data_IF_025242741432
#
_entry.id   IF_025242741432
#
_cell.length_a   1.000
_cell.length_b   1.000
_cell.length_c   1.000
_cell.angle_alpha   90.00
_cell.angle_beta   90.00
_cell.angle_gamma   90.00
#
_symmetry.space_group_name_H-M   'P 1'
#
loop_
_entity.id
_entity.type
_entity.pdbx_description
1 polymer ?
#
# COMPACT_ATOMS: atom_id res chain seq x y z
N UNK A 1 -41.50 37.66 24.77
CA UNK A 1 -42.31 36.48 26.02
C UNK A 1 -42.65 35.90 24.56
N UNK A 2 -42.71 34.72 24.38
CA UNK A 2 -43.24 33.27 23.76
C UNK A 2 -42.58 32.45 24.46
N UNK A 3 -43.58 31.00 25.50
CA UNK A 3 -42.43 30.01 25.74
C UNK A 3 -42.40 28.93 24.69
N UNK A 4 -41.09 28.44 24.83
CA UNK A 4 -40.80 27.36 24.20
C UNK A 4 -41.16 25.81 24.82
N UNK A 5 -42.26 25.03 24.60
CA UNK A 5 -42.50 24.05 24.46
C UNK A 5 -41.78 22.56 24.85
N UNK A 6 -40.79 22.05 25.47
CA UNK A 6 -40.23 20.71 25.26
C UNK A 6 -41.66 19.49 24.87
N UNK A 7 -41.06 18.78 24.45
CA UNK A 7 -41.82 17.61 23.94
C UNK A 7 -40.98 16.24 23.77
N UNK A 8 -41.31 15.71 24.65
CA UNK A 8 -40.41 14.70 25.62
C UNK A 8 -41.01 13.19 24.92
N UNK A 9 -40.55 12.52 23.91
CA UNK A 9 -40.90 11.07 23.09
C UNK A 9 -40.07 10.19 23.94
N UNK A 10 -41.33 9.79 24.70
CA UNK A 10 -40.70 8.05 25.37
C UNK A 10 -40.73 7.14 24.08
N UNK A 11 -39.74 6.02 23.88
CA UNK A 11 -39.79 5.27 22.84
C UNK A 11 -39.56 3.96 24.10
N UNK A 12 -40.48 2.65 23.47
CA UNK A 12 -40.74 1.44 23.78
C UNK A 12 -39.23 0.34 23.75
N UNK A 13 -38.94 0.03 25.01
CA UNK A 13 -38.09 -1.17 25.36
C UNK A 13 -38.67 -2.24 24.23
N UNK A 14 -37.85 -3.06 23.64
CA UNK A 14 -38.08 -4.43 23.20
C UNK A 14 -37.18 -5.08 23.83
N UNK A 15 -37.73 -6.27 24.65
CA UNK A 15 -37.08 -7.17 24.99
C UNK A 15 -36.75 -8.49 23.87
N UNK A 16 -35.33 -8.84 24.15
CA UNK A 16 -35.36 -9.70 23.39
C UNK A 16 -35.00 -10.98 23.83
N UNK A 17 -36.28 -11.97 24.13
CA UNK A 17 -36.40 -13.51 24.58
C UNK A 17 -35.71 -13.99 23.93
N UNK A 18 -34.49 -14.64 24.37
CA UNK A 18 -33.85 -15.85 23.95
C UNK A 18 -33.85 -17.44 24.10
N UNK A 19 -34.49 -17.97 22.98
CA UNK A 19 -35.21 -19.21 23.19
C UNK A 19 -33.71 -20.25 23.05
N UNK A 20 -33.61 -21.36 24.12
CA UNK A 20 -32.86 -22.23 24.22
C UNK A 20 -33.73 -23.33 23.78
N UNK A 21 -33.22 -23.91 22.74
CA UNK A 21 -33.70 -25.59 22.23
C UNK A 21 -32.54 -26.44 22.77
N UNK A 22 -33.38 -26.88 23.54
CA UNK A 22 -32.36 -28.37 24.21
C UNK A 22 -32.70 -29.41 23.29
N UNK A 23 -31.61 -30.01 22.44
CA UNK A 23 -31.64 -31.43 22.01
C UNK A 23 -31.28 -33.13 23.25
N UNK A 24 -32.32 -33.48 22.81
CA UNK A 24 -31.81 -34.58 24.03
C UNK A 24 -30.65 -35.50 23.37
N UNK A 25 -29.97 -36.25 24.34
CA UNK A 25 -28.84 -37.17 23.98
C UNK A 25 -29.02 -38.51 24.26
N UNK A 26 -28.46 -39.09 23.03
CA UNK A 26 -28.48 -40.62 23.18
C UNK A 26 -26.88 -40.88 23.54
N UNK A 27 -27.07 -41.86 24.69
CA UNK A 27 -25.54 -42.31 25.24
C UNK A 27 -25.57 -43.86 24.32
N UNK A 28 -24.61 -43.61 23.70
CA UNK A 28 -23.68 -45.18 22.92
C UNK A 28 -22.75 -44.95 23.82
N UNK A 29 -22.41 -46.51 24.27
CA UNK A 29 -21.88 -47.06 24.95
C UNK A 29 -20.64 -48.31 23.97
N UNK A 30 -19.54 -47.05 24.01
CA UNK A 30 -18.86 -48.03 22.86
C UNK A 30 -17.63 -48.39 23.68
N UNK A 31 -17.53 -49.62 23.51
CA UNK A 31 -15.71 -50.63 24.30
C UNK A 31 -15.02 -49.90 23.58
N UNK A 32 -13.71 -49.33 24.01
CA UNK A 32 -12.73 -48.66 23.65
C UNK A 32 -12.02 -49.98 23.49
N UNK A 33 -11.33 -50.96 22.26
CA UNK A 33 -10.09 -51.38 21.84
C UNK A 33 -9.15 -50.79 21.24
N UNK A 34 -8.04 -50.59 22.34
CA UNK A 34 -6.68 -49.68 21.69
C UNK A 34 -5.86 -50.52 21.14
N UNK A 35 -5.58 -49.59 19.71
CA UNK A 35 -4.26 -50.44 18.68
C UNK A 35 -3.33 -49.56 19.39
N UNK A 36 -2.13 -50.32 19.51
CA UNK A 36 -0.60 -50.26 19.88
C UNK A 36 -0.49 -48.49 18.79
N UNK A 37 0.38 -48.05 19.26
CA UNK A 37 0.88 -46.96 18.95
C UNK A 37 2.31 -46.86 17.97
N UNK A 38 1.67 -46.66 16.94
CA UNK A 38 2.65 -47.20 15.58
C UNK A 38 3.66 -45.40 15.67
N UNK A 39 4.81 -45.10 16.42
CA UNK A 39 5.11 -44.13 16.27
C UNK A 39 5.89 -43.82 15.30
N UNK A 40 5.26 -42.88 14.60
CA UNK A 40 4.92 -41.94 13.29
C UNK A 40 6.78 -41.02 13.29
N UNK A 41 7.56 -41.43 12.93
CA UNK A 41 8.82 -40.14 12.64
C UNK A 41 8.97 -39.52 11.79
N UNK A 42 8.68 -38.55 12.59
CA UNK A 42 8.24 -36.81 11.71
C UNK A 42 9.41 -36.69 10.64
N UNK A 43 9.58 -36.98 9.86
CA UNK A 43 10.13 -35.86 8.43
C UNK A 43 10.66 -35.08 8.88
N UNK A 44 11.86 -34.69 8.53
CA UNK A 44 12.79 -33.60 8.93
C UNK A 44 11.71 -32.50 8.18
N UNK A 45 11.64 -31.45 8.80
CA UNK A 45 11.46 -29.82 8.42
C UNK A 45 12.62 -29.18 7.45
N UNK A 46 12.12 -29.02 5.93
CA UNK A 46 13.01 -28.97 4.88
C UNK A 46 13.76 -27.15 5.47
N UNK A 47 15.12 -27.40 6.01
CA UNK A 47 16.21 -26.38 6.38
C UNK A 47 15.69 -25.58 5.00
N UNK A 48 15.26 -24.50 5.45
CA UNK A 48 14.94 -22.81 4.24
C UNK A 48 16.44 -23.03 3.10
N UNK A 49 16.28 -22.86 2.22
CA UNK A 49 17.91 -22.61 1.67
C UNK A 49 18.14 -21.57 1.71
N UNK A 50 19.58 -21.50 1.95
CA UNK A 50 20.44 -20.15 2.22
C UNK A 50 20.44 -19.43 1.03
N UNK A 51 20.33 -17.88 1.19
CA UNK A 51 19.97 -17.18 0.09
C UNK A 51 21.55 -17.55 -0.84
N UNK A 52 21.49 -17.20 -1.81
CA UNK A 52 22.58 -17.67 -2.76
C UNK A 52 23.56 -16.56 -2.75
N UNK A 53 25.42 -16.75 -2.06
CA UNK A 53 25.74 -15.75 -1.55
C UNK A 53 26.97 -14.86 -2.45
N UNK A 54 26.23 -14.83 -3.66
CA UNK A 54 26.71 -14.27 -4.67
C UNK A 54 26.32 -13.05 -5.28
N UNK A 55 26.25 -12.38 -4.68
CA UNK A 55 25.70 -10.62 -5.31
C UNK A 55 27.71 -10.09 -5.92
N UNK A 56 27.62 -9.93 -7.09
CA UNK A 56 28.75 -9.12 -7.41
C UNK A 56 29.18 -8.03 -6.27
N UNK A 57 30.95 -8.05 -5.81
CA UNK A 57 30.62 -6.58 -5.01
C UNK A 57 30.95 -5.56 -5.39
N UNK A 58 29.64 -4.81 -4.68
CA UNK A 58 29.07 -3.41 -5.67
C UNK A 58 28.27 -3.42 -5.70
N UNK A 59 27.35 -4.79 -5.89
CA UNK A 59 25.83 -4.98 -6.41
C UNK A 59 25.20 -4.19 -6.11
N UNK A 60 24.06 -2.96 -6.26
CA UNK A 60 23.06 -2.17 -5.80
C UNK A 60 21.66 -2.92 -6.82
N UNK A 61 20.61 -2.47 -6.50
CA UNK A 61 19.63 -2.22 -6.83
C UNK A 61 18.72 -0.51 -6.84
N UNK A 62 18.08 -0.37 -8.00
CA UNK A 62 17.84 0.95 -7.69
C UNK A 62 16.24 0.91 -8.32
N UNK A 63 15.60 1.31 -7.35
CA UNK A 63 14.02 1.13 -7.16
C UNK A 63 13.53 2.62 -7.39
N UNK A 64 12.45 3.02 -8.16
CA UNK A 64 11.73 3.73 -8.70
C UNK A 64 10.48 3.52 -7.98
N UNK A 65 9.81 4.47 -7.62
CA UNK A 65 8.12 4.67 -6.74
C UNK A 65 7.46 6.22 -6.45
N UNK A 66 6.16 5.83 -6.88
CA UNK A 66 5.59 6.53 -6.94
C UNK A 66 4.30 6.02 -6.43
N UNK A 67 3.18 7.34 -5.73
CA UNK A 67 1.68 7.63 -5.02
C UNK A 67 0.71 6.65 -5.49
N UNK A 68 -0.62 7.48 -5.67
CA UNK A 68 -1.91 6.49 -5.21
C UNK A 68 -2.29 6.56 -7.20
N UNK A 69 -2.21 5.49 -8.21
CA UNK A 69 -2.72 5.43 -9.49
C UNK A 69 -4.07 5.25 -9.61
N UNK A 70 -4.92 5.28 -10.57
CA UNK A 70 -6.37 5.37 -11.21
C UNK A 70 -6.78 5.94 -12.38
N UNK A 71 -6.49 5.37 -13.24
CA UNK A 71 -6.46 5.82 -14.81
C UNK A 71 -8.02 6.63 -15.46
N UNK A 72 -8.61 6.19 -14.10
CA UNK A 72 -10.41 6.98 -14.76
C UNK A 72 -11.13 5.97 -14.48
N UNK A 73 -12.76 5.53 -14.22
CA UNK A 73 -14.06 4.98 -14.09
C UNK A 73 -14.50 5.07 -15.22
N UNK A 74 -14.80 3.61 -15.51
CA UNK A 74 -16.05 2.97 -16.70
C UNK A 74 -17.00 3.61 -16.08
N UNK A 75 -17.54 4.31 -16.94
CA UNK A 75 -17.34 4.47 -18.63
C UNK A 75 -16.30 5.69 -19.03
N UNK A 76 -16.30 6.76 -17.75
CA UNK A 76 -15.48 7.73 -18.03
C UNK A 76 -14.09 7.35 -18.01
N UNK A 77 -13.51 7.15 -19.21
CA UNK A 77 -12.05 6.92 -19.13
C UNK A 77 -10.57 7.50 -19.28
N UNK A 78 -9.35 7.74 -19.56
CA UNK A 78 -8.64 8.76 -20.17
C UNK A 78 -8.68 8.57 -21.68
N UNK A 79 -8.78 9.49 -22.62
CA UNK A 79 -8.97 9.42 -23.92
C UNK A 79 -7.79 8.52 -24.78
N UNK A 80 -6.69 8.71 -24.05
CA UNK A 80 -5.68 8.31 -24.85
C UNK A 80 -4.38 7.63 -23.53
N UNK A 81 -4.58 6.74 -23.04
CA UNK A 81 -4.65 5.96 -21.79
C UNK A 81 -3.20 5.29 -22.57
N UNK A 82 -2.93 4.99 -23.47
CA UNK A 82 -0.97 4.65 -23.81
C UNK A 82 -0.50 5.71 -23.83
N UNK A 83 -0.74 6.89 -23.56
CA UNK A 83 0.55 7.78 -23.53
C UNK A 83 0.42 8.55 -22.49
N UNK A 84 -0.51 8.05 -21.08
CA UNK A 84 -0.85 9.36 -20.05
C UNK A 84 0.39 9.12 -19.27
N UNK A 85 1.03 8.37 -19.11
CA UNK A 85 2.75 8.98 -18.24
C UNK A 85 3.55 9.23 -18.79
N UNK A 86 3.25 9.19 -20.30
CA UNK A 86 4.50 9.26 -21.46
C UNK A 86 5.27 10.75 -21.18
N UNK A 87 4.99 11.56 -20.73
CA UNK A 87 5.98 13.25 -19.64
C UNK A 87 6.61 12.94 -18.53
N UNK A 88 6.04 11.64 -18.00
CA UNK A 88 7.05 11.01 -16.36
C UNK A 88 7.82 9.67 -16.86
N UNK A 89 7.01 9.14 -18.20
CA UNK A 89 7.77 7.99 -18.63
C UNK A 89 9.60 7.89 -18.32
N UNK A 90 10.16 9.08 -18.68
CA UNK A 90 11.43 8.65 -18.78
C UNK A 90 11.68 8.96 -16.87
N UNK A 91 11.61 9.74 -16.14
CA UNK A 91 12.01 9.90 -14.85
C UNK A 91 11.40 8.73 -13.82
N UNK A 92 10.59 7.89 -14.39
CA UNK A 92 10.31 6.49 -13.66
C UNK A 92 11.43 5.13 -14.66
N UNK A 93 11.77 5.47 -15.30
CA UNK A 93 12.62 3.96 -15.78
C UNK A 93 14.26 4.71 -16.12
N UNK A 94 14.75 5.76 -15.87
CA UNK A 94 16.00 5.90 -16.09
C UNK A 94 16.93 5.08 -15.01
N UNK A 95 17.59 4.44 -15.24
CA UNK A 95 18.35 3.72 -14.21
C UNK A 95 17.71 2.66 -13.48
N UNK A 96 16.57 2.51 -13.19
CA UNK A 96 15.64 1.93 -12.68
C UNK A 96 15.66 0.48 -12.75
N UNK A 97 15.82 -0.51 -11.68
CA UNK A 97 16.00 -1.73 -11.74
C UNK A 97 14.13 -2.20 -11.62
N UNK A 98 13.66 -1.57 -10.61
CA UNK A 98 11.82 -1.93 -10.28
C UNK A 98 11.43 0.15 -10.38
N UNK A 99 9.86 -0.55 -10.92
CA UNK A 99 9.52 0.57 -10.99
C UNK A 99 8.02 0.43 -9.61
N UNK A 100 8.20 0.68 -9.56
CA UNK A 100 6.91 0.20 -7.80
C UNK A 100 5.61 1.23 -8.38
N UNK A 101 4.48 1.07 -8.01
CA UNK A 101 3.70 2.19 -8.07
C UNK A 101 1.96 1.28 -7.19
N UNK A 102 1.28 2.61 -6.45
CA UNK A 102 -0.02 2.06 -5.41
C UNK A 102 -0.64 2.19 -6.79
N UNK A 103 -1.62 0.57 -7.28
CA UNK A 103 -2.72 0.90 -8.02
C UNK A 103 -4.29 0.77 -7.15
N UNK A 104 -4.63 2.17 -6.73
CA UNK A 104 -5.47 2.38 -6.16
C UNK A 104 -6.77 2.91 -6.87
N UNK A 105 -7.63 1.19 -7.27
CA UNK A 105 -8.45 1.14 -7.89
C UNK A 105 -8.61 -0.53 -8.42
N UNK A 106 -10.00 -0.96 -9.41
CA UNK A 106 -9.71 -2.51 -10.02
C UNK A 106 -9.65 -2.47 -11.42
N UNK A 107 -8.87 -3.66 -11.61
CA UNK A 107 -8.36 -3.70 -13.10
C UNK A 107 -9.85 -4.78 -13.39
N UNK A 108 -11.01 -4.85 -13.83
CA UNK A 108 -11.84 -5.91 -13.70
C UNK A 108 -13.33 -4.90 -14.91
N UNK A 109 -13.96 -6.37 -15.21
CA UNK A 109 -15.30 -6.39 -15.92
C UNK A 109 -16.13 -6.78 -15.03
N UNK A 110 -16.14 -7.02 -13.19
CA UNK A 110 -16.90 -6.94 -12.36
C UNK A 110 -17.81 -5.78 -12.32
N UNK A 111 -19.06 -6.00 -11.82
CA UNK A 111 -20.20 -4.98 -11.62
C UNK A 111 -21.01 -4.95 -10.36
N UNK A 112 -20.58 -6.02 -9.41
CA UNK A 112 -20.87 -5.86 -7.91
C UNK A 112 -19.87 -4.59 -7.53
N UNK A 113 -20.89 -3.53 -7.31
CA UNK A 113 -19.71 -2.49 -6.73
C UNK A 113 -19.71 -2.94 -4.92
N UNK A 114 -18.75 -2.42 -4.43
CA UNK A 114 -18.91 -1.81 -3.04
C UNK A 114 -20.38 -1.16 -2.51
N UNK A 115 -20.18 -0.15 -3.22
CA UNK A 115 -21.21 1.30 -3.23
C UNK A 115 -22.37 0.87 -3.40
N UNK A 116 -23.11 -0.61 -4.08
CA UNK A 116 -24.28 -0.81 -4.74
C UNK A 116 -24.91 -0.53 -6.11
N UNK A 117 -26.18 -0.48 -6.33
CA UNK A 117 -26.46 -0.36 -7.70
C UNK A 117 -27.13 1.07 -7.74
N UNK A 118 -26.69 1.72 -7.04
CA UNK A 118 -26.78 3.38 -7.45
C UNK A 118 -25.69 3.97 -6.52
N UNK A 119 -24.91 4.59 -6.84
CA UNK A 119 -23.67 5.87 -6.68
C UNK A 119 -24.61 6.42 -5.40
N UNK A 120 -24.18 6.58 -4.04
CA UNK A 120 -24.26 7.41 -3.23
C UNK A 120 -23.15 8.82 -2.67
N UNK A 121 -23.85 9.42 -2.12
CA UNK A 121 -22.78 10.49 -1.46
C UNK A 121 -21.66 9.81 -0.58
N UNK A 122 -20.43 10.24 -0.80
CA UNK A 122 -19.74 9.64 0.45
C UNK A 122 -19.16 8.00 -0.46
N UNK A 123 -19.59 7.03 -1.05
CA UNK A 123 -19.02 6.37 -1.48
C UNK A 123 -18.18 6.28 -3.13
N UNK A 124 -17.19 5.72 -3.23
CA UNK A 124 -16.34 5.39 -4.25
C UNK A 124 -15.85 4.50 -4.63
N UNK A 125 -15.74 3.69 -5.99
CA UNK A 125 -15.31 2.56 -6.40
C UNK A 125 -14.87 2.77 -7.64
N UNK A 126 -13.12 2.35 -8.17
CA UNK A 126 -13.00 2.65 -9.03
C UNK A 126 -12.74 1.46 -9.71
N UNK A 127 -13.37 1.47 -11.36
CA UNK A 127 -12.99 0.51 -12.35
C UNK A 127 -12.17 0.56 -13.86
N UNK A 128 -11.45 -0.21 -13.82
CA UNK A 128 -10.76 0.02 -15.54
C UNK A 128 -11.29 -1.21 -15.91
N UNK A 129 -10.68 -1.17 -17.12
CA UNK A 129 -11.04 -2.50 -18.20
C UNK A 129 -9.61 -3.26 -17.62
N UNK A 130 -9.52 -4.41 -17.51
CA UNK A 130 -8.54 -5.61 -17.20
C UNK A 130 -7.42 -5.68 -18.74
N UNK A 131 -7.73 -5.12 -19.15
CA UNK A 131 -6.33 -4.72 -20.31
C UNK A 131 -5.61 -3.44 -19.76
N UNK A 132 -6.31 -2.32 -19.25
CA UNK A 132 -5.45 -1.55 -18.89
C UNK A 132 -4.09 -1.45 -17.92
N UNK A 133 -3.83 -2.84 -17.27
CA UNK A 133 -2.33 -2.99 -17.14
C UNK A 133 -1.27 -3.07 -18.00
N UNK A 134 -1.82 -3.21 -19.45
CA UNK A 134 -0.76 -2.87 -20.06
C UNK A 134 -0.27 -1.59 -20.31
N UNK A 135 -0.88 -0.66 -19.98
CA UNK A 135 -0.72 1.17 -20.05
C UNK A 135 0.48 0.80 -18.52
N UNK A 136 0.46 0.76 -17.93
CA UNK A 136 1.19 1.00 -16.60
C UNK A 136 2.30 -0.15 -16.86
N UNK A 137 2.64 -1.26 -17.29
CA UNK A 137 3.64 -1.71 -18.05
C UNK A 137 4.59 -0.91 -19.17
N UNK A 138 3.50 -0.68 -19.62
CA UNK A 138 4.40 0.44 -21.11
C UNK A 138 5.51 1.68 -20.16
N UNK A 139 4.60 2.23 -19.44
CA UNK A 139 5.32 3.38 -18.59
C UNK A 139 6.36 2.69 -17.59
N UNK A 140 6.48 1.50 -17.80
CA UNK A 140 8.15 0.89 -16.91
C UNK A 140 7.16 0.19 -15.61
N UNK A 141 6.18 0.27 -15.25
CA UNK A 141 5.97 -0.88 -13.88
C UNK A 141 6.11 -1.72 -14.07
N UNK A 142 6.56 -2.61 -12.94
CA UNK A 142 7.66 -4.07 -13.05
C UNK A 142 6.63 -4.40 -11.81
N UNK A 143 5.92 -3.83 -10.86
CA UNK A 143 5.05 -4.35 -9.06
C UNK A 143 4.03 -3.11 -8.51
N UNK A 144 3.13 -3.83 -8.62
CA UNK A 144 1.98 -3.09 -8.42
C UNK A 144 1.61 -3.32 -7.12
N UNK A 145 0.80 -2.26 -6.46
CA UNK A 145 0.39 -2.71 -5.12
C UNK A 145 -1.18 -2.82 -5.33
N UNK A 146 -1.44 -3.93 -4.34
CA UNK A 146 -3.61 -3.88 -4.49
C UNK A 146 -3.83 -4.00 -2.68
N UNK A 147 -2.64 -3.29 -1.64
CA UNK A 147 -2.94 -3.05 -0.42
C UNK A 147 -3.48 -1.90 -0.30
N UNK A 148 -4.95 -1.30 -1.03
CA UNK A 148 -5.53 -0.12 -0.09
C UNK A 148 -6.95 -0.54 -0.04
N UNK A 149 -7.89 0.51 0.12
CA UNK A 149 -9.19 1.25 0.31
C UNK A 149 -10.21 0.68 -0.81
N UNK A 150 -9.31 0.41 -1.76
CA UNK A 150 -10.04 0.09 -3.17
C UNK A 150 -9.87 -1.02 -4.00
N UNK A 151 -8.78 -1.92 -3.83
CA UNK A 151 -9.09 -3.38 -3.71
C UNK A 151 -9.99 -4.05 -3.91
N UNK A 152 -10.84 -3.85 -3.36
CA UNK A 152 -12.16 -4.69 -2.97
C UNK A 152 -13.23 -3.80 -3.57
N UNK A 153 -13.45 -2.83 -4.42
CA UNK A 153 -14.22 -1.91 -4.78
C UNK A 153 -15.53 -2.71 -5.63
N UNK A 154 -15.09 -4.34 -6.58
CA UNK A 154 -15.67 -5.07 -6.80
C UNK A 154 -15.66 -6.57 -6.35
N UNK A 155 -15.25 -6.40 -4.79
CA UNK A 155 -15.72 -7.62 -4.24
C UNK A 155 -14.19 -8.41 -4.47
N UNK A 156 -14.16 -9.56 -3.57
CA UNK A 156 -13.18 -10.57 -4.63
C UNK A 156 -13.18 -10.87 -5.42
N UNK A 157 -14.23 -10.87 -6.34
CA UNK A 157 -13.71 -11.22 -7.64
C UNK A 157 -13.29 -10.05 -8.64
N UNK A 158 -13.67 -9.06 -8.27
CA UNK A 158 -12.58 -7.89 -8.95
C UNK A 158 -11.32 -7.82 -8.40
N UNK A 159 -10.76 -8.36 -7.14
CA UNK A 159 -9.26 -8.08 -6.94
C UNK A 159 -8.99 -8.84 -7.55
N UNK A 160 -9.28 -10.53 -7.66
CA UNK A 160 -8.56 -11.53 -8.20
C UNK A 160 -8.63 -11.16 -9.54
N UNK A 161 -9.63 -10.47 -10.47
CA UNK A 161 -9.21 -10.06 -11.61
C UNK A 161 -8.15 -9.29 -11.98
N UNK A 162 -8.26 -8.15 -11.32
CA UNK A 162 -6.92 -7.39 -10.62
C UNK A 162 -5.09 -8.01 -10.99
N UNK A 163 -5.48 -8.62 -9.76
CA UNK A 163 -4.35 -9.40 -9.93
C UNK A 163 -3.88 -10.38 -10.84
N UNK A 164 -5.06 -10.93 -11.68
CA UNK A 164 -5.04 -11.18 -12.99
C UNK A 164 -4.24 -10.80 -14.07
N UNK A 165 -5.08 -9.59 -14.02
CA UNK A 165 -4.59 -8.38 -15.50
C UNK A 165 -3.31 -8.18 -15.53
N UNK A 166 -2.86 -8.10 -13.66
CA UNK A 166 -1.57 -7.37 -13.24
C UNK A 166 -0.15 -8.53 -13.94
N UNK A 167 -0.73 -9.53 -13.57
CA UNK A 167 0.46 -10.68 -13.61
C UNK A 167 0.40 -10.86 -15.30
N UNK A 168 -0.75 -11.24 -16.04
CA UNK A 168 -1.06 -11.38 -17.54
C UNK A 168 0.11 -9.68 -17.90
N UNK A 169 -0.03 -8.78 -18.04
CA UNK A 169 0.79 -8.01 -18.26
C UNK A 169 2.52 -8.16 -17.81
N UNK A 170 2.77 -8.97 -17.43
CA UNK A 170 3.71 -9.40 -16.88
C UNK A 170 4.46 -8.47 -15.68
N UNK A 171 3.73 -8.19 -15.27
CA UNK A 171 4.23 -7.32 -13.91
C UNK A 171 3.83 -8.17 -12.60
N UNK A 172 4.48 -8.07 -11.60
CA UNK A 172 4.34 -8.77 -10.05
C UNK A 172 2.74 -7.56 -9.37
N UNK A 173 2.35 -8.69 -8.40
CA UNK A 173 1.46 -7.91 -7.96
C UNK A 173 2.11 -7.83 -6.35
N UNK A 174 1.48 -7.03 -4.85
CA UNK A 174 1.82 -7.55 -3.46
C UNK A 174 0.31 -6.64 -3.25
N UNK A 175 0.15 -7.38 -1.95
CA UNK A 175 -0.82 -6.51 -0.99
C UNK A 175 -1.96 -7.96 -0.46
N UNK A 176 -1.62 -9.10 -1.38
CA UNK A 176 -2.93 -10.39 -0.27
C UNK A 176 -2.47 -9.88 0.89
N UNK A 177 -3.37 -10.64 2.07
CA UNK A 177 -3.52 -11.44 3.12
C UNK A 177 -1.67 -12.50 2.81
N UNK A 178 -1.05 -12.04 4.27
CA UNK A 178 -0.15 -13.45 4.16
C UNK A 178 0.92 -13.05 3.24
N UNK A 179 0.75 -12.55 1.99
CA UNK A 179 1.55 -12.49 0.58
C UNK A 179 3.44 -11.97 0.82
N UNK A 180 3.96 -12.75 0.01
CA UNK A 180 5.26 -11.75 0.10
C UNK A 180 6.06 -11.71 -1.30
N UNK A 181 5.38 -10.99 -1.61
CA UNK A 181 6.28 -10.75 -3.02
C UNK A 181 7.73 -10.81 -3.64
N UNK A 182 8.09 -11.63 -4.57
CA UNK A 182 9.28 -11.50 -4.59
C UNK A 182 9.65 -11.62 -6.06
N UNK A 183 11.10 -10.11 -6.16
CA UNK A 183 11.37 -9.94 -7.49
C UNK A 183 13.22 -10.26 -7.69
N UNK A 184 13.45 -10.45 -8.85
CA UNK A 184 15.31 -10.05 -8.66
C UNK A 184 15.86 -9.29 -9.68
N UNK A 185 16.40 -7.96 -9.24
CA UNK A 185 16.93 -7.47 -9.82
C UNK A 185 18.63 -7.15 -9.50
N UNK A 186 19.20 -7.18 -10.70
CA UNK A 186 20.68 -6.91 -10.67
C UNK A 186 21.42 -8.45 -9.95
N UNK A 187 20.47 -9.25 -10.13
CA UNK A 187 20.71 -10.91 -9.66
C UNK A 187 20.47 -10.91 -7.63
N UNK A 188 19.87 -10.02 -7.34
CA UNK A 188 19.78 -9.31 -5.99
C UNK A 188 17.96 -9.83 -5.68
N UNK A 189 17.85 -10.84 -5.08
CA UNK A 189 16.28 -11.14 -4.40
C UNK A 189 16.05 -9.88 -3.86
N UNK A 190 14.81 -9.14 -4.08
CA UNK A 190 13.99 -8.27 -2.93
C UNK A 190 12.71 -8.49 -2.94
N UNK A 191 12.07 -8.59 -1.55
CA UNK A 191 10.75 -8.96 -1.37
C UNK A 191 9.87 -7.72 -0.90
N UNK A 192 9.01 -7.97 -1.64
CA UNK A 192 7.92 -6.46 -1.36
C UNK A 192 6.24 -7.24 -0.31
N UNK A 193 6.35 -7.00 0.30
CA UNK A 193 5.01 -6.89 1.60
C UNK A 193 4.50 -5.57 1.78
N UNK A 194 2.99 -5.64 1.59
CA UNK A 194 2.20 -4.10 1.78
C UNK A 194 0.64 -4.81 2.36
N UNK A 195 0.61 -3.63 3.31
CA UNK A 195 -0.17 -3.55 4.11
C UNK A 195 -1.22 -2.48 4.13
N UNK A 196 -2.45 -2.76 4.37
CA UNK A 196 -3.71 -1.98 4.36
C UNK A 196 -4.62 -2.34 5.88
N UNK A 197 -5.38 -1.37 6.31
CA UNK A 197 -6.32 -1.53 7.89
C UNK A 197 -7.56 -2.46 6.95
N UNK A 198 -7.56 -3.14 5.84
CA UNK A 198 -8.51 -4.10 5.59
C UNK A 198 -8.30 -5.64 5.67
N UNK A 199 -9.44 -6.18 5.97
CA UNK A 199 -9.26 -7.88 6.06
C UNK A 199 -8.68 -8.54 5.06
N UNK A 200 -9.11 -7.54 4.01
CA UNK A 200 -8.64 -8.29 2.43
C UNK A 200 -7.50 -8.20 2.02
N UNK A 201 -6.41 -7.52 2.98
CA UNK A 201 -5.05 -7.35 2.33
C UNK A 201 -4.62 -7.49 3.50
N UNK A 202 -2.77 -7.88 3.80
CA UNK A 202 -2.12 -7.85 5.14
C UNK A 202 -2.64 -6.77 5.64
N UNK A 203 -3.60 -6.77 7.05
CA UNK A 203 -3.78 -5.34 7.87
C UNK A 203 -1.94 -5.16 8.93
N UNK A 204 -2.18 -3.64 8.74
CA UNK A 204 -1.44 -2.85 8.60
C UNK A 204 -1.65 -2.71 10.48
N UNK A 205 -3.38 -3.35 11.09
CA UNK A 205 -3.68 -2.94 12.32
C UNK A 205 -3.13 -4.04 13.30
N UNK A 206 -2.77 -5.26 12.73
CA UNK A 206 -2.06 -6.18 13.80
C UNK A 206 -0.53 -6.13 13.64
N UNK A 207 -0.43 -5.36 14.43
CA UNK A 207 1.55 -5.65 14.60
C UNK A 207 2.15 -6.62 14.48
N UNK A 208 1.82 -7.53 15.38
CA UNK A 208 1.95 -9.01 15.20
C UNK A 208 2.73 -9.80 14.42
N UNK A 209 1.36 -10.08 13.45
CA UNK A 209 1.18 -10.41 12.27
C UNK A 209 2.06 -10.12 11.37
N UNK A 210 2.00 -8.40 11.15
CA UNK A 210 2.51 -7.69 10.18
C UNK A 210 3.83 -7.62 10.90
N UNK A 211 4.52 -7.67 11.37
CA UNK A 211 6.14 -8.00 12.34
C UNK A 211 6.61 -9.43 11.22
N UNK A 212 6.30 -10.73 11.70
CA UNK A 212 6.18 -11.88 11.78
C UNK A 212 6.15 -12.17 10.13
N UNK A 213 5.58 -11.31 9.21
CA UNK A 213 5.13 -11.45 7.99
C UNK A 213 6.79 -10.64 7.45
N UNK A 214 7.34 -9.77 7.54
CA UNK A 214 8.40 -8.48 7.48
C UNK A 214 9.59 -9.50 7.89
N UNK A 215 9.23 -10.25 8.67
CA UNK A 215 10.51 -11.17 9.33
C UNK A 215 10.97 -12.01 8.72
N UNK A 216 9.51 -12.78 7.94
CA UNK A 216 9.45 -14.55 6.85
C UNK A 216 10.42 -13.23 5.52
N UNK A 217 9.71 -12.18 5.10
CA UNK A 217 10.72 -11.76 3.88
C UNK A 217 11.78 -11.30 4.41
N UNK A 218 12.18 -11.07 5.58
CA UNK A 218 14.05 -10.96 5.57
C UNK A 218 14.49 -12.25 5.74
N UNK A 219 13.65 -12.98 5.75
CA UNK A 219 14.59 -14.42 5.92
C UNK A 219 14.87 -15.24 4.09
N UNK A 220 14.03 -14.56 3.28
CA UNK A 220 14.35 -15.13 1.98
C UNK A 220 14.71 -14.01 0.80
N UNK A 221 14.96 -12.93 1.84
CA UNK A 221 15.28 -11.64 0.39
C UNK A 221 16.93 -10.70 1.48
N UNK A 222 17.17 -9.98 0.84
CA UNK A 222 18.27 -9.33 0.87
C UNK A 222 17.82 -7.75 0.91
N UNK A 223 16.46 -7.19 0.55
CA UNK A 223 16.11 -6.00 0.59
C UNK A 223 14.80 -6.37 0.40
N UNK A 224 14.05 -5.81 2.04
CA UNK A 224 12.73 -6.03 2.17
C UNK A 224 12.19 -4.44 1.69
N UNK A 225 11.16 -4.73 0.77
CA UNK A 225 10.54 -3.08 0.40
C UNK A 225 9.40 -3.26 1.20
N UNK A 226 8.85 -2.50 2.14
CA UNK A 226 7.29 -2.51 2.68
C UNK A 226 6.80 -1.42 2.21
N UNK A 227 5.49 -1.93 1.92
CA UNK A 227 4.59 -0.90 1.76
C UNK A 227 3.42 -0.92 2.34
N UNK A 228 3.05 0.30 2.74
CA UNK A 228 1.37 0.84 3.94
C UNK A 228 0.69 1.55 2.85
N UNK A 229 -0.36 1.57 3.05
CA UNK A 229 -1.71 2.69 2.56
C UNK A 229 -2.33 2.75 3.88
N UNK A 230 -1.81 4.16 4.38
CA UNK A 230 -1.92 4.49 5.74
C UNK A 230 -2.21 5.93 6.37
N UNK A 231 -3.17 6.11 6.97
CA UNK A 231 -3.28 7.79 7.70
C UNK A 231 -4.87 8.20 6.97
N UNK A 232 -4.70 9.05 7.74
CA UNK A 232 -6.14 10.08 7.17
C UNK A 232 -5.54 10.77 5.66
N UNK A 233 -6.75 11.42 4.80
CA UNK A 233 -7.11 11.61 3.63
C UNK A 233 -7.34 13.30 4.07
N UNK A 234 -6.25 13.76 2.52
CA UNK A 234 -6.59 14.93 1.97
C UNK A 234 -5.43 16.15 2.71
N UNK A 235 -5.83 17.15 2.08
CA UNK A 235 -5.08 18.34 2.15
C UNK A 235 -4.44 18.31 3.43
N UNK A 236 -4.84 18.52 4.35
CA UNK A 236 -5.31 18.85 5.90
C UNK A 236 -4.38 17.54 7.11
N UNK A 237 -4.41 16.14 5.80
CA UNK A 237 -3.43 15.24 6.55
C UNK A 237 -1.86 15.03 6.25
N UNK A 238 -1.44 16.29 5.86
CA UNK A 238 -0.20 16.57 5.34
C UNK A 238 0.72 16.43 6.63
N UNK A 239 0.88 16.45 7.63
CA UNK A 239 1.69 15.56 8.24
C UNK A 239 1.58 14.73 9.00
N UNK A 240 2.69 14.15 9.67
CA UNK A 240 2.76 12.85 10.44
C UNK A 240 2.76 13.02 11.75
N UNK A 241 2.16 13.04 12.52
CA UNK A 241 2.12 13.15 14.24
C UNK A 241 2.25 12.08 15.12
N UNK A 242 2.49 11.07 15.12
CA UNK A 242 2.76 9.82 15.72
C UNK A 242 1.66 9.38 16.37
N UNK A 243 0.45 9.30 15.81
CA UNK A 243 -1.15 8.94 16.35
C UNK A 243 -1.56 8.05 15.65
N UNK A 244 -2.77 7.85 16.27
CA UNK A 244 -3.70 7.24 15.52
C UNK A 244 -4.55 7.77 14.63
N UNK A 245 -4.65 7.78 13.64
CA UNK A 245 -5.15 8.11 12.37
C UNK A 245 -6.48 8.05 12.23
N UNK A 246 -7.52 8.29 11.69
CA UNK A 246 -9.13 7.98 11.71
C UNK A 246 -9.36 9.01 10.78
N UNK A 247 -10.12 8.31 9.37
CA UNK A 247 -11.01 9.15 8.03
C UNK A 247 -12.14 8.29 8.14
N UNK A 248 -13.14 9.34 7.96
CA UNK A 248 -14.50 8.66 8.27
C UNK A 248 -14.85 8.11 8.96
N UNK A 249 -14.63 7.50 10.50
CA UNK A 249 -14.78 6.95 10.88
C UNK A 249 -14.32 5.41 11.01
N UNK A 250 -13.18 5.27 9.79
CA UNK A 250 -12.18 4.06 9.89
C UNK A 250 -10.87 4.42 10.46
N UNK A 251 -10.40 3.43 11.08
CA UNK A 251 -9.07 3.44 11.73
C UNK A 251 -7.75 3.42 10.40
N UNK A 252 -7.06 4.20 10.04
CA UNK A 252 -6.24 3.90 9.17
C UNK A 252 -5.01 3.42 9.87
N UNK A 253 -4.53 3.80 11.29
CA UNK A 253 -3.17 3.45 11.97
C UNK A 253 -3.24 4.46 12.40
N UNK A 254 -1.51 3.72 12.57
CA UNK A 254 -0.20 5.03 12.96
C UNK A 254 0.89 4.67 12.33
N UNK A 255 1.02 5.67 11.24
CA UNK A 255 2.37 5.49 9.96
C UNK A 255 3.35 5.43 10.54
N UNK A 256 3.54 6.16 11.52
CA UNK A 256 4.92 6.07 12.39
C UNK A 256 5.44 5.28 12.98
N UNK A 257 4.15 4.93 13.92
CA UNK A 257 4.37 3.28 14.85
C UNK A 257 4.48 1.99 14.05
N UNK A 258 3.88 2.09 13.09
CA UNK A 258 3.69 0.99 11.67
C UNK A 258 5.16 0.76 11.31
N UNK A 259 5.69 2.06 10.54
CA UNK A 259 6.70 2.42 9.76
C UNK A 259 8.31 2.14 10.82
N UNK A 260 8.17 2.14 11.63
CA UNK A 260 9.44 1.82 12.58
C UNK A 260 9.65 0.30 13.32
N UNK A 261 8.11 -0.36 13.54
CA UNK A 261 8.48 -1.39 13.51
C UNK A 261 8.58 -2.48 12.15
N UNK A 262 8.19 -1.41 11.54
CA UNK A 262 8.42 -2.53 9.70
C UNK A 262 10.05 -2.26 9.66
N UNK A 263 10.64 -1.94 9.81
CA UNK A 263 12.22 -1.45 10.13
C UNK A 263 12.38 -2.42 11.23
N UNK A 264 12.43 -2.52 12.15
CA UNK A 264 12.48 -3.24 13.24
C UNK A 264 12.84 -4.37 13.25
N UNK A 265 11.64 -5.10 11.85
CA UNK A 265 11.67 -6.15 11.76
C UNK A 265 12.45 -6.32 10.15
N UNK A 266 13.33 -6.07 9.67
CA UNK A 266 14.13 -6.14 8.72
C UNK A 266 13.95 -5.49 7.19
N UNK A 267 12.78 -4.49 7.33
CA UNK A 267 12.69 -3.26 6.04
C UNK A 267 13.88 -2.67 5.70
N UNK A 268 13.94 -2.89 4.55
CA UNK A 268 15.02 -1.87 4.42
C UNK A 268 14.84 -0.72 3.39
N UNK A 269 13.23 -0.36 3.54
CA UNK A 269 13.05 1.03 3.01
C UNK A 269 11.31 0.73 3.22
N UNK A 270 10.52 1.70 3.31
CA UNK A 270 9.33 1.73 3.73
C UNK A 270 8.93 2.91 3.03
N UNK A 271 7.77 2.44 2.09
CA UNK A 271 7.13 3.59 1.39
C UNK A 271 5.53 3.56 1.67
N UNK A 272 5.29 4.72 1.38
CA UNK A 272 3.53 4.85 1.61
C UNK A 272 2.71 6.01 0.92
N UNK A 273 1.65 5.99 0.59
CA UNK A 273 0.54 6.56 0.62
C UNK A 273 -0.79 6.13 1.56
N UNK A 274 -1.86 6.50 0.57
CA UNK A 274 -3.03 6.41 1.10
C UNK A 274 -3.95 7.87 1.78
N UNK A 275 -2.91 9.02 1.92
CA UNK A 275 -3.38 10.58 2.27
C UNK A 275 -4.21 11.21 1.42
N UNK A 276 -3.67 10.66 -0.17
CA UNK A 276 -3.65 11.74 -0.98
C UNK A 276 -3.04 12.81 -1.39
N UNK A 277 -2.29 12.90 -0.34
CA UNK A 277 -1.53 14.29 -0.30
C UNK A 277 0.18 13.78 0.29
N UNK A 278 1.65 14.51 -0.34
CA UNK A 278 2.95 14.26 0.21
C UNK A 278 2.70 14.57 1.60
N UNK A 279 3.67 13.50 1.76
CA UNK A 279 4.02 13.39 3.43
C UNK A 279 5.50 13.87 3.68
N UNK A 280 5.88 14.19 5.10
CA UNK A 280 7.25 14.31 4.79
C UNK A 280 8.16 13.04 4.70
N UNK A 281 9.54 12.87 4.87
CA UNK A 281 10.19 11.67 4.83
C UNK A 281 11.12 11.61 5.93
N UNK A 282 11.23 10.32 6.63
CA UNK A 282 12.37 10.22 8.13
C UNK A 282 13.78 9.26 7.49
N UNK A 283 14.20 9.36 8.16
CA UNK A 283 15.70 7.99 8.51
C UNK A 283 15.85 7.61 9.77
N UNK A 284 14.91 6.34 9.56
CA UNK A 284 14.84 5.46 11.10
C UNK A 284 15.71 4.44 10.67
N UNK A 285 16.91 4.23 12.20
CA UNK A 285 18.11 3.36 12.34
C UNK A 285 18.68 2.91 10.70
N UNK A 286 19.30 4.82 9.58
CA UNK A 286 19.31 4.51 8.99
C UNK A 286 18.60 4.41 7.68
N UNK A 287 17.40 3.45 7.51
CA UNK A 287 16.88 3.18 6.34
C UNK A 287 15.80 4.49 6.49
N UNK A 288 15.37 4.93 4.92
CA UNK A 288 14.45 5.83 4.63
C UNK A 288 12.83 5.22 4.73
N UNK A 289 12.23 6.18 5.35
CA UNK A 289 10.83 5.89 5.40
C UNK A 289 10.16 7.30 4.34
N UNK A 290 9.00 6.90 3.73
CA UNK A 290 8.19 8.25 2.86
C UNK A 290 6.55 7.98 3.38
N UNK A 291 6.88 8.91 4.09
CA UNK A 291 5.45 8.72 4.45
C UNK A 291 4.13 8.68 3.82
N UNK A 292 4.05 9.42 3.09
CA UNK A 292 3.33 9.31 1.32
C UNK A 292 3.62 10.16 0.38
N UNK A 293 3.37 9.46 -0.99
CA UNK A 293 3.90 10.06 -2.36
C UNK A 293 3.00 10.55 -2.86
N UNK A 294 1.82 10.55 -1.94
CA UNK A 294 0.68 11.28 -2.64
C UNK A 294 -0.38 11.32 -3.99
N UNK A 295 -1.19 11.38 -4.47
CA UNK A 295 -2.01 11.27 -5.66
C UNK A 295 -0.18 11.34 -6.85
N UNK A 296 -0.80 10.55 -7.98
CA UNK A 296 0.72 10.32 -8.96
C UNK A 296 -0.51 9.96 -10.37
N UNK A 297 -1.32 9.34 -10.58
CA UNK A 297 -1.89 9.39 -11.89
C UNK A 297 -3.70 9.30 -11.51
N UNK A 298 -4.71 10.12 -12.09
CA UNK A 298 -5.45 9.84 -11.88
C UNK A 298 -6.99 11.20 -12.82
N UNK A 299 -7.00 9.87 -13.87
CA UNK A 299 -7.94 10.68 -14.68
C UNK A 299 -9.49 10.82 -14.07
N UNK A 300 -9.66 12.20 -13.73
CA UNK A 300 -10.96 12.77 -13.05
C UNK A 300 -11.39 12.38 -11.94
N UNK A 301 -10.34 11.34 -11.11
CA UNK A 301 -10.82 10.82 -10.01
C UNK A 301 -10.29 11.49 -8.64
N UNK A 302 -9.16 12.23 -8.38
CA UNK A 302 -8.75 12.97 -7.58
C UNK A 302 -9.48 14.20 -7.16
N UNK A 303 -9.54 14.80 -6.31
CA UNK A 303 -9.19 16.23 -5.70
C UNK A 303 -7.83 16.56 -6.39
N UNK A 304 -7.69 17.48 -7.30
CA UNK A 304 -7.18 17.80 -7.80
C UNK A 304 -7.14 19.40 -7.35
N UNK A 305 -6.59 20.13 -6.52
CA UNK A 305 -6.60 21.70 -6.08
C UNK A 305 -5.57 21.53 -4.74
N UNK A 306 -4.64 22.50 -4.83
CA UNK A 306 -3.86 23.06 -3.80
C UNK A 306 -2.62 22.36 -4.05
N UNK A 307 -1.87 21.35 -2.28
CA UNK A 307 -1.54 20.43 -2.12
C UNK A 307 -1.69 19.01 -2.36
N UNK A 308 -3.20 18.68 -2.74
CA UNK A 308 -3.38 17.39 -3.95
C UNK A 308 -2.88 16.75 -5.02
N UNK A 309 -2.74 18.45 -5.70
CA UNK A 309 -2.13 18.33 -7.01
C UNK A 309 -0.77 18.12 -7.11
N UNK A 310 -0.12 18.44 -5.80
CA UNK A 310 1.63 17.80 -5.64
C UNK A 310 1.93 16.53 -6.10
N UNK A 311 2.73 15.69 -6.83
CA UNK A 311 3.32 14.54 -6.24
C UNK A 311 4.83 14.51 -6.90
N UNK A 312 5.20 13.18 -6.39
CA UNK A 312 6.46 13.01 -6.88
C UNK A 312 7.01 11.96 -7.03
N UNK A 313 8.01 11.70 -8.16
CA UNK A 313 8.80 10.10 -8.18
C UNK A 313 9.50 10.05 -7.31
N UNK A 314 9.84 9.16 -6.02
CA UNK A 314 11.34 8.66 -5.21
C UNK A 314 11.81 8.26 -6.19
N UNK A 315 13.30 7.89 -6.32
CA UNK A 315 14.03 6.79 -6.51
C UNK A 315 15.22 6.60 -5.59
N UNK A 316 15.26 5.60 -5.19
CA UNK A 316 16.12 5.03 -3.53
C UNK A 316 16.82 3.86 -4.72
N UNK A 317 18.62 3.93 -4.14
CA UNK A 317 19.35 3.19 -4.69
C UNK A 317 19.72 2.32 -3.03
N UNK A 318 19.79 1.20 -3.17
CA UNK A 318 19.99 0.48 -1.72
C UNK A 318 21.34 -0.47 -2.39
N UNK A 319 22.19 -0.60 -1.65
CA UNK A 319 23.09 -1.80 -1.88
C UNK A 319 22.42 -3.36 -1.61
N UNK A 320 23.18 -4.47 -2.47
CA UNK A 320 23.06 -5.67 -2.23
C UNK A 320 22.65 -6.25 -0.80
N UNK A 321 22.89 -5.65 0.34
CA UNK A 321 22.76 -5.72 1.88
C UNK A 321 21.16 -5.22 2.39
N UNK A 322 20.46 -4.50 1.73
CA UNK A 322 19.21 -3.40 1.85
C UNK A 322 19.76 -2.28 2.55
N UNK A 323 21.28 -2.03 2.32
CA UNK A 323 21.50 -0.06 3.07
C UNK A 323 21.17 0.69 2.21
N UNK A 324 20.67 1.82 2.72
CA UNK A 324 20.79 2.72 1.67
C UNK A 324 21.83 3.76 1.15
N UNK A 325 21.80 3.82 0.03
CA UNK A 325 23.15 4.24 -0.76
C UNK A 325 22.75 5.51 -1.06
N UNK A 326 21.78 5.74 -1.76
CA UNK A 326 21.50 7.72 -2.33
C UNK A 326 20.00 7.12 -2.72
N UNK A 327 19.63 8.62 -2.82
CA UNK A 327 17.94 8.62 -2.88
C UNK A 327 17.98 9.88 -3.76
N UNK A 328 17.05 10.42 -4.51
CA UNK A 328 16.21 11.72 -5.21
C UNK A 328 14.60 11.64 -5.31
N UNK A 329 14.35 12.71 -4.91
CA UNK A 329 13.21 13.06 -4.83
C UNK A 329 12.54 13.93 -6.23
N UNK A 330 11.84 13.62 -7.85
CA UNK A 330 11.54 14.32 -9.02
C UNK A 330 10.45 14.77 -8.29
N UNK A 331 10.17 16.03 -8.57
CA UNK A 331 8.89 16.73 -8.64
C UNK A 331 7.90 16.91 -9.74
N UNK A 332 6.76 15.96 -9.46
CA UNK A 332 5.25 16.16 -10.24
C UNK A 332 4.31 16.93 -10.10
N UNK A 333 3.57 17.42 -10.89
CA UNK A 333 2.19 17.56 -10.42
C UNK A 333 1.28 17.06 -11.20
N UNK A 334 0.14 17.17 -11.19
CA UNK A 334 -1.04 16.47 -11.74
C UNK A 334 -1.72 17.56 -12.41
N UNK A 335 -1.55 17.68 -13.53
CA UNK A 335 -2.71 18.56 -14.46
C UNK A 335 -4.06 18.67 -14.02
N UNK A 336 -5.34 19.45 -14.77
CA UNK A 336 -6.57 19.76 -15.00
C UNK A 336 -7.34 18.22 -14.89
N UNK A 337 -6.60 17.20 -15.47
CA UNK A 337 -7.63 15.92 -15.90
C UNK A 337 -6.35 14.96 -15.13
N UNK A 338 -5.92 15.31 -13.98
CA UNK A 338 -4.84 14.16 -12.99
C UNK A 338 -3.75 13.72 -13.47
N UNK A 339 -3.49 14.09 -14.93
CA UNK A 339 -2.27 13.88 -15.90
C UNK A 339 -0.72 14.04 -14.99
N UNK A 340 0.00 13.29 -14.68
CA UNK A 340 1.03 13.63 -14.12
C UNK A 340 2.15 14.15 -15.21
N UNK A 341 2.44 15.30 -14.97
CA UNK A 341 3.73 16.05 -15.33
C UNK A 341 4.92 16.34 -14.49
N UNK A 342 6.35 16.59 -14.70
CA UNK A 342 6.73 16.90 -14.34
C UNK A 342 7.17 18.81 -13.52
N UNK A 343 7.39 18.92 -12.77
CA UNK A 343 7.43 19.98 -12.28
C UNK A 343 6.75 19.93 -10.53
N UNK A 344 6.31 21.83 -10.40
CA UNK A 344 5.68 21.70 -9.38
C UNK A 344 6.19 21.82 -8.15
N UNK A 345 6.11 22.37 -6.74
CA UNK A 345 6.59 22.90 -5.73
C UNK A 345 6.47 21.44 -4.63
N UNK A 346 6.91 20.08 -5.17
CA UNK A 346 6.84 18.75 -4.00
C UNK A 346 8.01 18.94 -3.07
N UNK A 347 9.61 19.16 -3.84
CA UNK A 347 10.54 19.10 -3.42
C UNK A 347 11.00 19.79 -1.74
N UNK A 348 10.21 21.32 -2.62
CA UNK A 348 10.06 22.45 -1.03
C UNK A 348 9.03 21.83 -0.21
N UNK A 349 8.08 21.48 -0.70
CA UNK A 349 6.83 20.94 0.48
C UNK A 349 7.24 19.83 1.32
N UNK A 350 7.80 18.46 0.77
CA UNK A 350 8.24 17.15 1.77
C UNK A 350 9.43 17.66 2.14
N UNK A 351 10.48 19.07 2.24
CA UNK A 351 12.16 18.83 2.63
C UNK A 351 11.00 19.75 4.18
N UNK A 352 9.62 20.69 3.67
CA UNK A 352 9.30 21.38 5.05
C UNK A 352 8.63 20.50 5.92
N UNK A 353 7.54 19.43 5.31
CA UNK A 353 7.09 18.58 5.86
C UNK A 353 8.41 17.68 6.74
N UNK A 354 9.33 17.09 6.12
CA UNK A 354 10.17 16.63 6.86
C UNK A 354 11.07 17.14 7.97
N UNK A 355 11.63 18.36 7.91
CA UNK A 355 11.95 19.00 8.89
C UNK A 355 10.78 19.48 10.03
N UNK A 356 9.57 19.50 10.03
CA UNK A 356 8.88 20.30 10.87
C UNK A 356 8.36 18.45 12.00
N UNK A 357 8.20 17.46 11.31
CA UNK A 357 7.55 16.36 11.98
C UNK A 357 8.81 15.48 12.64
N UNK A 358 9.91 15.29 12.12
CA UNK A 358 10.69 14.64 12.31
C UNK A 358 12.29 15.17 13.16
N UNK A 359 11.90 16.51 12.80
CA UNK A 359 13.09 17.11 13.58
C UNK A 359 14.70 16.63 12.98
N UNK A 360 15.49 16.00 13.88
CA UNK A 360 16.96 15.59 13.53
C UNK A 360 16.92 14.31 12.91
N UNK A 361 15.82 13.43 12.87
CA UNK A 361 16.03 12.23 12.16
C UNK A 361 14.82 12.37 10.85
N UNK A 362 15.03 13.52 10.50
CA UNK A 362 14.22 13.89 9.07
C UNK A 362 15.30 13.82 7.98
N UNK A 363 14.58 13.37 6.68
CA UNK A 363 15.36 13.13 5.55
C UNK A 363 15.78 14.83 5.36
N UNK A 364 16.65 14.90 5.09
CA UNK A 364 17.23 16.24 4.05
C UNK A 364 17.66 15.95 3.03
N UNK A 365 16.56 17.18 1.99
CA UNK A 365 15.98 17.29 0.20
C UNK A 365 16.27 18.30 0.49
N UNK A 366 17.33 18.23 -1.00
CA UNK A 366 18.44 19.52 -0.86
C UNK A 366 17.25 20.35 -2.43
N UNK A 367 17.33 21.42 -2.70
CA UNK A 367 16.49 22.00 -3.71
C UNK A 367 16.34 21.17 -4.93
N UNK A 368 17.95 20.65 -5.12
CA UNK A 368 17.73 19.83 -6.66
C UNK A 368 16.95 18.13 -6.27
N UNK A 369 16.44 17.84 -5.60
CA UNK A 369 15.90 17.08 -4.95
C UNK A 369 16.70 15.36 -4.16
N UNK A 370 17.98 15.68 -4.42
CA UNK A 370 18.79 15.03 -3.86
C UNK A 370 18.28 14.47 -1.98
N UNK A 371 18.34 13.36 -1.30
CA UNK A 371 18.00 12.88 -0.06
C UNK A 371 19.45 12.48 0.24
N UNK A 372 19.35 13.09 1.84
CA UNK A 372 20.64 12.86 1.97
C UNK A 372 20.03 12.09 4.09
N UNK A 373 20.71 11.59 4.57
CA UNK A 373 20.60 11.83 6.13
C UNK A 373 20.85 13.04 7.09
N UNK A 374 20.60 12.81 7.80
CA UNK A 374 20.70 14.07 9.17
C UNK A 374 22.08 13.85 9.22
#
# INVERSE_FOLDING_TARGET
MRRSRLFAVLGPSVALVISACSFPGDTATATATNPAATRATSAPTPRPAALPRTSRAGASVTLTAVGDMMLGITPDLAPDPAHYFAAVEPALRHGAQIVFGNLEGTLTTATASKCGAAPHAGCFAFRNPPGYARYFKKAGFSVLNDANNHSHDFGAAGQAQTVRAVHAAGMAQTGLPGEITRVTANGIPVAFVAFAPYGYTASLLDLPAARALIKQAARTARIVVVYMHAGAEGAGADHVTGREEVYLGEDRGNPEAFAHMAIDAGASLVIASGPHVLRGMQFYKGHLIAYSLGNFAGYHNFAIDGDLTMSAILRVTLSSSGRFVKARLYPVQLDGAGQPVPGGGAISFVARLSAADFGASAARIQSSGVINRS
#
